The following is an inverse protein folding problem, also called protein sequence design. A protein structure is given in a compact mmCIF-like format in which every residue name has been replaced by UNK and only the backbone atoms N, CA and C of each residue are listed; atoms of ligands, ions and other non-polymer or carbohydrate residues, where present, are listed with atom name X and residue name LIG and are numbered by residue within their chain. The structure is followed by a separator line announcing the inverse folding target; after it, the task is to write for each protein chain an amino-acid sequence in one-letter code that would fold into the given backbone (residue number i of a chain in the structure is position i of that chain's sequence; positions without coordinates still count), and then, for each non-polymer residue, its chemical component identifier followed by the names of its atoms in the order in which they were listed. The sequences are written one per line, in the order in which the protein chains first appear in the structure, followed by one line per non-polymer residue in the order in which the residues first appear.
data_IF_289307770665
#
_entry.id   IF_289307770665
#
_cell.length_a   1.000
_cell.length_b   1.000
_cell.length_c   1.000
_cell.angle_alpha   90.00
_cell.angle_beta   90.00
_cell.angle_gamma   90.00
#
_symmetry.space_group_name_H-M   'P 1'
#
loop_
_entity.id
_entity.type
_entity.pdbx_description
1 polymer ?
#
# COMPACT_ATOMS: atom_id res chain seq x y z
N UNK A 1 23.79 0.57 -5.22
CA UNK A 1 22.93 -0.16 -4.23
C UNK A 1 21.84 -0.95 -5.55
N UNK A 2 21.86 -2.08 -5.40
CA UNK A 2 21.21 -3.06 -6.31
C UNK A 2 19.52 -3.14 -5.78
N UNK A 3 18.96 -2.11 -6.68
CA UNK A 3 17.35 -2.11 -6.22
C UNK A 3 16.91 -3.82 -6.51
N UNK A 4 16.37 -4.69 -5.78
CA UNK A 4 15.64 -5.75 -5.94
C UNK A 4 14.10 -5.73 -6.72
N UNK A 5 14.45 -6.80 -7.41
CA UNK A 5 12.88 -6.71 -8.00
C UNK A 5 12.01 -7.14 -7.50
N UNK A 6 10.78 -6.13 -6.93
CA UNK A 6 9.59 -5.64 -6.61
C UNK A 6 8.72 -6.58 -7.77
N UNK A 7 7.85 -8.57 -7.23
CA UNK A 7 7.11 -8.49 -7.58
C UNK A 7 5.82 -7.80 -7.51
N UNK A 8 5.50 -6.55 -8.11
CA UNK A 8 3.98 -6.39 -8.84
C UNK A 8 2.73 -7.02 -9.01
N UNK A 9 2.44 -8.03 -8.48
CA UNK A 9 1.17 -8.09 -9.38
C UNK A 9 0.07 -7.37 -9.12
N UNK A 10 -0.28 -6.72 -11.03
CA UNK A 10 -0.89 -5.83 -10.96
C UNK A 10 -2.03 -6.61 -11.61
N UNK A 11 -3.43 -6.20 -11.21
CA UNK A 11 -4.65 -6.52 -11.73
C UNK A 11 -5.12 -5.42 -12.23
N UNK A 12 -6.87 -5.57 -13.04
CA UNK A 12 -7.31 -4.66 -13.67
C UNK A 12 -8.12 -3.48 -12.54
N UNK A 13 -7.34 -2.22 -13.19
CA UNK A 13 -8.28 -1.07 -12.07
C UNK A 13 -7.78 0.18 -11.10
N UNK A 14 -6.50 -0.42 -10.92
CA UNK A 14 -5.29 0.72 -10.16
C UNK A 14 -4.32 1.29 -11.10
N UNK A 15 -4.36 2.16 -10.41
CA UNK A 15 -3.05 3.87 -10.41
C UNK A 15 -1.99 3.87 -9.62
N UNK A 16 -1.19 3.86 -10.13
CA UNK A 16 0.02 4.23 -9.62
C UNK A 16 0.60 5.51 -10.19
N UNK A 17 0.31 6.84 -9.44
CA UNK A 17 0.76 7.63 -10.21
C UNK A 17 2.01 8.97 -9.26
N UNK A 18 2.33 9.69 -10.00
CA UNK A 18 3.40 10.98 -9.13
C UNK A 18 4.60 10.11 -8.69
N UNK A 19 5.04 10.33 -7.49
CA UNK A 19 6.53 9.39 -7.06
C UNK A 19 6.04 8.50 -6.05
N UNK A 20 5.18 7.87 -5.93
CA UNK A 20 4.96 6.78 -5.18
C UNK A 20 6.48 5.63 -5.22
N UNK A 21 6.62 5.09 -4.76
CA UNK A 21 7.79 4.12 -4.57
C UNK A 21 6.89 2.96 -3.57
N UNK A 22 7.29 1.56 -4.53
CA UNK A 22 6.43 -0.15 -4.08
C UNK A 22 8.03 -0.49 -4.28
N UNK A 23 8.32 -1.53 -3.30
CA UNK A 23 9.61 -2.24 -3.02
C UNK A 23 9.41 -2.88 -2.26
N UNK A 24 10.22 -3.97 -2.27
CA UNK A 24 9.91 -5.45 -1.64
C UNK A 24 9.29 -6.52 -2.10
N UNK A 25 8.48 -7.25 -1.60
CA UNK A 25 7.86 -7.83 -1.93
C UNK A 25 6.93 -9.73 -1.25
N UNK A 26 6.29 -9.76 -1.60
CA UNK A 26 5.29 -9.76 -2.47
C UNK A 26 4.00 -8.54 -2.19
N UNK A 27 4.12 -7.58 -3.39
CA UNK A 27 3.04 -6.28 -3.13
C UNK A 27 1.92 -7.32 -4.00
N UNK A 28 0.64 -6.77 -4.26
CA UNK A 28 -0.71 -7.33 -4.57
C UNK A 28 -1.84 -5.50 -4.42
N UNK A 29 -1.88 -5.75 -5.69
CA UNK A 29 -3.16 -4.68 -5.69
C UNK A 29 -4.19 -5.14 -6.45
N UNK A 30 -5.15 -4.68 -5.96
CA UNK A 30 -6.53 -5.29 -6.46
C UNK A 30 -7.66 -4.17 -6.45
N UNK A 31 -9.19 -4.51 -7.50
CA UNK A 31 -9.95 -3.89 -6.92
C UNK A 31 -10.14 -2.49 -6.43
N UNK A 32 -10.24 -1.34 -7.45
CA UNK A 32 -10.20 0.28 -7.91
C UNK A 32 -9.02 0.52 -6.29
N UNK A 33 -7.55 0.16 -6.85
CA UNK A 33 -6.98 0.61 -5.91
C UNK A 33 -5.98 1.98 -6.03
N UNK A 34 -5.95 3.05 -5.48
CA UNK A 34 -5.25 4.57 -6.06
C UNK A 34 -3.89 4.54 -4.93
N UNK A 35 -3.00 4.71 -5.63
CA UNK A 35 -1.32 5.17 -4.92
C UNK A 35 -0.51 6.37 -5.70
N UNK A 36 -0.65 7.28 -5.39
CA UNK A 36 -0.46 9.06 -5.78
C UNK A 36 0.43 9.35 -4.47
N UNK A 37 1.30 10.72 -5.12
CA UNK A 37 1.94 11.14 -4.41
C UNK A 37 3.15 11.14 -3.74
N UNK A 38 3.88 10.96 -2.78
CA UNK A 38 5.04 10.13 -2.70
C UNK A 38 4.80 9.12 -1.58
N UNK A 39 3.95 8.19 -1.49
CA UNK A 39 3.53 7.39 -0.90
C UNK A 39 4.71 6.17 -1.18
N UNK A 40 4.86 5.41 -0.14
CA UNK A 40 6.03 4.39 -0.11
C UNK A 40 5.00 3.51 0.61
N UNK A 41 5.79 2.03 -0.06
CA UNK A 41 4.98 0.67 0.20
C UNK A 41 5.85 0.01 0.40
N UNK A 42 6.59 -0.74 1.40
CA UNK A 42 7.58 -1.70 1.22
C UNK A 42 7.16 -3.43 2.13
N UNK A 43 7.52 -4.54 1.85
CA UNK A 43 7.18 -5.51 1.91
C UNK A 43 6.29 -6.56 1.67
N UNK A 44 5.61 -7.22 2.29
CA UNK A 44 4.73 -8.28 2.30
C UNK A 44 3.03 -7.22 2.53
N UNK A 45 2.40 -7.46 1.22
CA UNK A 45 1.58 -5.52 1.23
C UNK A 45 0.66 -6.43 0.29
N UNK A 46 -0.68 -6.58 0.72
CA UNK A 46 -1.81 -7.02 0.37
C UNK A 46 -3.02 -6.06 0.31
N UNK A 47 -3.40 -5.42 -1.36
CA UNK A 47 -4.05 -3.94 -0.97
C UNK A 47 -5.31 -4.04 -1.99
N UNK A 48 -6.64 -4.02 -1.72
CA UNK A 48 -8.05 -4.85 -2.10
C UNK A 48 -8.79 -3.71 -2.09
N UNK A 49 -9.88 -3.78 -2.49
CA UNK A 49 -11.24 -3.12 -2.18
C UNK A 49 -11.44 -1.68 -2.20
N UNK A 50 -10.97 -0.82 -3.30
CA UNK A 50 -11.59 0.69 -2.89
C UNK A 50 -10.27 1.29 -2.07
N UNK A 51 -9.17 1.33 -1.82
CA UNK A 51 -8.50 1.69 -0.88
C UNK A 51 -7.39 2.67 -1.72
N UNK A 52 -7.02 3.81 -1.02
CA UNK A 52 -6.93 5.20 -1.49
C UNK A 52 -5.36 5.85 -0.61
N UNK A 53 -4.50 5.65 -1.07
CA UNK A 53 -3.04 5.91 -0.40
C UNK A 53 -2.43 7.54 -1.20
N UNK A 54 -1.90 8.11 -0.76
CA UNK A 54 -1.63 9.40 -1.22
C UNK A 54 -0.78 10.25 0.02
N UNK A 55 -0.02 11.85 -0.65
CA UNK A 55 0.79 12.19 -0.05
C UNK A 55 2.00 11.21 0.29
N UNK A 56 2.64 11.52 1.61
CA UNK A 56 3.96 11.17 2.44
C UNK A 56 3.55 9.62 3.26
N UNK A 57 2.43 9.25 3.12
CA UNK A 57 1.85 8.17 3.56
C UNK A 57 3.29 6.35 3.13
N UNK A 58 3.08 6.11 4.79
CA UNK A 58 4.25 5.13 4.64
C UNK A 58 3.31 3.95 5.01
N UNK A 59 3.78 2.65 4.20
CA UNK A 59 3.13 1.41 4.58
C UNK A 59 4.37 0.53 4.37
N UNK A 60 4.68 -0.09 5.59
CA UNK A 60 5.86 -1.42 5.91
C UNK A 60 5.70 -2.10 6.18
N UNK A 61 5.40 -3.33 5.47
CA UNK A 61 5.48 -4.60 6.36
C UNK A 61 6.92 -5.09 6.77
N UNK A 62 7.09 -5.30 8.17
CA UNK A 62 8.49 -5.65 9.13
C UNK A 62 8.53 -7.05 9.62
N UNK A 63 8.97 -7.40 9.78
CA UNK A 63 9.72 -8.68 9.99
C UNK A 63 9.38 -10.01 9.54
N UNK A 64 8.37 -9.60 7.97
CA UNK A 64 8.04 -10.95 7.50
C UNK A 64 6.55 -11.01 8.15
N UNK A 65 5.96 -10.32 8.69
CA UNK A 65 4.94 -9.87 8.57
C UNK A 65 4.21 -9.82 6.99
N UNK A 66 2.58 -10.37 7.04
CA UNK A 66 1.88 -9.57 5.42
C UNK A 66 1.17 -8.49 6.04
N UNK A 67 0.84 -7.43 5.68
CA UNK A 67 0.07 -5.82 5.56
C UNK A 67 -1.41 -6.38 5.03
N UNK A 68 -2.23 -6.72 5.58
CA UNK A 68 -3.55 -6.71 4.60
C UNK A 68 -4.57 -5.00 4.68
N UNK A 69 -4.42 -4.51 3.45
CA UNK A 69 -5.24 -3.42 3.77
C UNK A 69 -6.21 -3.56 2.91
N UNK A 70 -7.55 -3.32 3.39
CA UNK A 70 -9.46 -3.86 2.19
C UNK A 70 -10.49 -2.89 2.71
N UNK A 71 -11.15 -2.56 1.98
CA UNK A 71 -11.84 -1.60 2.27
C UNK A 71 -12.42 -0.50 1.88
N UNK A 72 -13.15 0.73 1.51
CA UNK A 72 -13.45 1.60 1.68
C UNK A 72 -11.70 2.39 2.72
N UNK A 73 -10.50 2.85 2.41
CA UNK A 73 -9.59 3.38 3.07
C UNK A 73 -9.03 4.66 2.27
N UNK A 74 -9.14 5.49 2.91
CA UNK A 74 -8.01 7.05 3.18
C UNK A 74 -6.91 6.48 3.57
N UNK A 75 -5.98 7.03 3.16
CA UNK A 75 -4.65 6.70 4.02
C UNK A 75 -3.45 7.61 3.60
N UNK A 76 -3.44 8.83 4.20
CA UNK A 76 -2.81 10.16 3.29
C UNK A 76 -1.83 10.61 4.67
N UNK A 77 -1.29 11.89 4.16
CA UNK A 77 -0.58 12.65 4.95
C UNK A 77 0.88 12.04 5.23
N UNK A 78 1.21 12.03 6.39
CA UNK A 78 2.48 11.15 7.37
C UNK A 78 1.64 9.74 8.15
N UNK A 79 0.68 9.39 7.28
CA UNK A 79 0.04 7.85 7.68
C UNK A 79 1.11 6.94 7.97
N UNK A 80 1.28 6.22 8.56
CA UNK A 80 2.88 5.37 8.95
C UNK A 80 1.49 4.08 9.31
N UNK A 81 1.49 2.34 8.64
CA UNK A 81 1.09 2.00 8.76
C UNK A 81 2.07 0.45 8.94
N UNK A 82 2.43 -0.14 10.04
CA UNK A 82 3.59 -1.37 10.27
C UNK A 82 2.76 -2.21 10.68
N UNK A 83 1.45 -2.78 10.35
CA UNK A 83 0.54 -4.10 10.60
C UNK A 83 -0.70 -3.60 10.04
N UNK A 84 -1.69 -4.77 9.91
CA UNK A 84 -2.99 -5.08 9.53
C UNK A 84 -3.71 -4.33 10.15
N UNK A 85 -4.63 -2.87 9.78
CA UNK A 85 -5.40 -2.34 10.39
C UNK A 85 -6.48 -3.25 10.82
N UNK A 86 -6.79 -3.41 12.25
CA UNK A 86 -8.12 -4.12 12.58
C UNK A 86 -9.17 -3.65 12.46
N UNK A 87 -10.30 -4.14 12.06
CA UNK A 87 -11.51 -3.65 11.23
C UNK A 87 -12.24 -2.59 12.48
N UNK A 88 -12.11 -1.08 12.11
CA UNK A 88 -13.13 -0.32 12.90
C UNK A 88 -12.12 0.87 13.81
N UNK A 89 -11.02 0.82 13.96
CA UNK A 89 -10.32 2.20 14.10
C UNK A 89 -9.56 2.87 13.47
N UNK A 90 -10.37 2.93 11.97
CA UNK A 90 -10.02 4.61 11.20
C UNK A 90 -11.51 5.31 10.75
N UNK A 91 -12.02 5.73 11.63
CA UNK A 91 -13.08 6.77 11.42
C UNK A 91 -13.07 7.78 10.72
N UNK A 92 -13.52 8.63 9.92
CA UNK A 92 -13.61 9.20 8.78
C UNK A 92 -12.94 10.89 10.01
#
# INVERSE_FOLDING_TARGET
MPWLRATVCLNIGWMVGGHARLCGGPILLDDEVLIQGHARISGDVVIEHQVEITDDALIEALNGEAIHLRGRKLINGAGHITRTPLAGFLSP
#
